data_IF_321764826628
#
_entry.id   IF_321764826628
#
_cell.length_a   1.000
_cell.length_b   1.000
_cell.length_c   1.000
_cell.angle_alpha   90.00
_cell.angle_beta   90.00
_cell.angle_gamma   90.00
#
_symmetry.space_group_name_H-M   'P 1'
#
loop_
_entity.id
_entity.type
_entity.pdbx_description
1 polymer ?
#
# COMPACT_ATOMS: atom_id res chain seq x y z
N UNK A 1 -29.61 -19.29 16.27
CA UNK A 1 -29.20 -18.48 15.09
C UNK A 1 -31.05 -18.17 14.59
N UNK A 2 -31.44 -17.27 15.00
CA UNK A 2 -32.79 -16.98 14.22
C UNK A 2 -32.83 -16.19 13.03
N UNK A 3 -34.10 -16.89 12.14
CA UNK A 3 -34.86 -16.55 10.82
C UNK A 3 -34.82 -14.63 10.92
N UNK A 4 -34.63 -14.16 11.76
CA UNK A 4 -34.40 -12.42 11.75
C UNK A 4 -33.35 -12.53 11.30
N UNK A 5 -32.39 -12.82 11.16
CA UNK A 5 -30.54 -12.67 10.83
C UNK A 5 -30.38 -12.35 9.12
N UNK A 6 -31.50 -12.72 8.38
CA UNK A 6 -31.35 -13.20 6.97
C UNK A 6 -32.21 -11.97 6.35
N UNK A 7 -32.32 -10.94 7.05
CA UNK A 7 -32.86 -9.39 6.18
C UNK A 7 -31.39 -8.92 5.33
N UNK A 8 -32.03 -9.31 4.17
CA UNK A 8 -30.81 -8.78 3.22
C UNK A 8 -30.81 -7.54 2.76
N UNK A 9 -30.10 -6.33 3.51
CA UNK A 9 -30.15 -5.12 3.30
C UNK A 9 -29.38 -4.87 1.60
N UNK A 10 -29.90 -5.03 0.77
CA UNK A 10 -29.13 -5.14 -0.69
C UNK A 10 -28.78 -3.58 -0.55
N UNK A 11 -27.46 -3.62 0.05
CA UNK A 11 -26.53 -2.51 -0.42
C UNK A 11 -26.61 -1.69 -1.28
N UNK A 12 -27.21 -0.62 -2.08
CA UNK A 12 -27.52 0.16 -3.46
C UNK A 12 -26.03 0.06 -4.02
N UNK A 13 -25.71 -0.84 -4.87
CA UNK A 13 -24.40 -0.54 -5.54
C UNK A 13 -24.36 0.78 -6.15
N UNK A 14 -23.62 1.19 -5.78
CA UNK A 14 -23.47 3.02 -6.50
C UNK A 14 -22.49 2.64 -7.55
N UNK A 15 -23.29 2.27 -8.18
CA UNK A 15 -22.26 1.88 -9.55
C UNK A 15 -22.63 3.48 -10.14
N UNK A 16 -21.68 3.79 -10.27
CA UNK A 16 -21.68 5.25 -11.07
C UNK A 16 -21.60 5.10 -12.79
N UNK A 17 -22.14 6.00 -13.07
CA UNK A 17 -22.47 5.70 -14.62
C UNK A 17 -21.37 5.75 -15.13
N UNK A 18 -20.72 4.65 -16.23
CA UNK A 18 -19.62 4.28 -16.78
C UNK A 18 -19.95 5.03 -18.67
N UNK A 19 -18.62 5.80 -19.31
CA UNK A 19 -18.94 6.46 -20.15
C UNK A 19 -18.63 5.51 -21.27
N UNK A 20 -18.71 5.68 -22.28
CA UNK A 20 -19.03 4.58 -23.76
C UNK A 20 -17.49 4.85 -24.33
N UNK A 21 -16.72 5.58 -23.65
CA UNK A 21 -15.19 5.78 -23.97
C UNK A 21 -14.61 4.74 -23.52
N UNK A 22 -14.69 4.74 -22.13
CA UNK A 22 -14.59 3.95 -20.83
C UNK A 22 -14.31 2.57 -21.20
N UNK A 23 -15.84 2.11 -21.67
CA UNK A 23 -16.42 1.10 -22.02
C UNK A 23 -15.54 0.24 -23.58
N UNK A 24 -15.50 1.12 -24.68
CA UNK A 24 -14.52 1.07 -25.82
C UNK A 24 -12.93 0.25 -25.17
N UNK A 25 -12.60 1.15 -24.30
CA UNK A 25 -11.09 1.06 -23.84
C UNK A 25 -10.69 -0.07 -22.98
N UNK A 26 -12.11 -0.27 -22.32
CA UNK A 26 -11.77 -1.67 -21.53
C UNK A 26 -11.88 -2.69 -22.58
N UNK A 27 -13.12 -3.02 -23.22
CA UNK A 27 -13.27 -3.94 -24.64
C UNK A 27 -11.92 -3.91 -25.41
N UNK A 28 -11.03 -2.62 -25.86
CA UNK A 28 -9.72 -3.16 -26.42
C UNK A 28 -8.87 -3.99 -25.43
N UNK A 29 -8.93 -3.68 -24.41
CA UNK A 29 -7.89 -4.06 -23.30
C UNK A 29 -8.14 -5.43 -23.06
N UNK A 30 -9.21 -5.95 -23.37
CA UNK A 30 -9.82 -6.95 -22.51
C UNK A 30 -9.44 -8.30 -24.34
N UNK A 31 -9.77 -7.65 -25.29
CA UNK A 31 -9.26 -8.00 -26.30
C UNK A 31 -8.15 -8.31 -26.94
N UNK A 32 -7.21 -7.86 -26.34
CA UNK A 32 -5.69 -7.69 -26.47
C UNK A 32 -5.15 -8.57 -25.48
N UNK A 33 -5.90 -8.87 -24.67
CA UNK A 33 -5.49 -10.45 -23.17
C UNK A 33 -4.84 -9.41 -22.22
N UNK A 34 -4.90 -7.87 -22.12
CA UNK A 34 -4.38 -7.53 -21.48
C UNK A 34 -5.59 -6.63 -20.18
N UNK A 35 -6.39 -7.15 -19.79
CA UNK A 35 -7.24 -7.14 -18.37
C UNK A 35 -6.92 -5.74 -17.51
N UNK A 36 -7.04 -4.60 -17.83
CA UNK A 36 -6.58 -3.90 -17.37
C UNK A 36 -7.95 -3.11 -16.80
N UNK A 37 -8.14 -2.78 -15.09
CA UNK A 37 -8.97 -2.38 -14.70
C UNK A 37 -8.75 -0.51 -14.91
N UNK A 38 -9.76 -0.31 -15.74
CA UNK A 38 -9.47 1.23 -16.26
C UNK A 38 -10.43 1.87 -15.39
N UNK A 39 -11.36 1.34 -14.60
CA UNK A 39 -12.65 2.26 -13.38
C UNK A 39 -12.07 1.72 -12.24
N UNK A 40 -10.59 1.90 -11.68
CA UNK A 40 -10.63 1.99 -10.33
C UNK A 40 -10.24 3.88 -9.90
N UNK A 41 -11.22 4.03 -9.42
CA UNK A 41 -11.84 5.11 -8.63
C UNK A 41 -9.74 5.73 -8.12
N UNK A 42 -9.61 6.24 -8.67
CA UNK A 42 -8.90 6.81 -8.39
C UNK A 42 -9.05 8.05 -7.68
N UNK A 43 -8.99 7.67 -6.40
CA UNK A 43 -9.66 8.22 -4.97
C UNK A 43 -8.49 9.70 -5.29
N UNK A 44 -8.93 10.90 -5.71
CA UNK A 44 -8.11 12.03 -5.64
C UNK A 44 -7.39 12.52 -4.00
N UNK A 45 -6.02 11.71 -3.86
CA UNK A 45 -5.26 11.71 -2.87
C UNK A 45 -4.33 10.78 -2.44
N UNK A 46 -4.01 10.12 -3.90
CA UNK A 46 -3.29 9.21 -3.90
C UNK A 46 -1.78 8.90 -4.56
N UNK A 47 -1.77 10.15 -5.20
CA UNK A 47 -0.47 10.52 -6.16
C UNK A 47 0.66 10.81 -5.46
N UNK A 48 0.76 9.85 -4.25
CA UNK A 48 2.60 9.71 -3.90
C UNK A 48 2.71 8.11 -3.16
N UNK A 49 2.18 6.89 -2.83
CA UNK A 49 2.61 6.36 -2.16
C UNK A 49 2.41 4.24 -2.65
N UNK A 50 3.24 4.11 -3.61
CA UNK A 50 3.11 2.17 -3.73
C UNK A 50 4.19 1.69 -3.02
N UNK A 51 4.10 1.32 -1.69
CA UNK A 51 5.31 0.90 -1.07
C UNK A 51 5.44 -0.36 -0.31
N UNK A 52 4.64 -0.86 0.23
CA UNK A 52 3.66 -2.06 0.87
C UNK A 52 2.48 -2.79 0.39
N UNK A 53 3.17 -3.64 -0.72
CA UNK A 53 2.26 -4.31 -1.57
C UNK A 53 0.41 -4.42 -1.84
N UNK A 54 0.20 -4.79 -3.24
CA UNK A 54 -1.14 -4.50 -3.53
C UNK A 54 -2.04 -5.45 -3.12
N UNK A 55 -1.95 -6.03 -1.56
CA UNK A 55 -2.73 -7.03 -1.26
C UNK A 55 -3.48 -7.25 0.23
N UNK A 56 -4.40 -8.22 0.32
CA UNK A 56 -4.82 -7.70 1.61
C UNK A 56 -3.69 -7.62 3.09
N UNK A 57 -4.28 -6.17 3.46
CA UNK A 57 -3.24 -6.09 4.84
C UNK A 57 -3.70 -7.49 5.49
N UNK A 58 -2.40 -7.99 6.59
CA UNK A 58 -2.28 -8.92 7.15
C UNK A 58 -2.19 -8.23 8.46
N UNK A 59 -2.67 -8.77 10.36
CA UNK A 59 -2.53 -8.06 11.18
C UNK A 59 -1.11 -8.80 11.44
N UNK A 60 -0.76 -7.85 12.80
CA UNK A 60 0.44 -9.00 13.29
C UNK A 60 1.00 -8.04 14.90
N UNK A 61 1.57 -8.58 15.73
CA UNK A 61 1.91 -8.36 16.54
C UNK A 61 2.88 -8.38 17.27
N UNK A 62 3.62 -7.32 17.98
CA UNK A 62 5.09 -6.78 18.16
C UNK A 62 5.39 -6.56 19.48
N UNK A 63 6.28 -6.80 20.00
CA UNK A 63 6.52 -6.71 21.18
C UNK A 63 7.75 -5.45 21.16
N UNK A 64 7.14 -4.32 22.22
CA UNK A 64 7.57 -2.99 22.08
C UNK A 64 8.30 -2.55 23.31
N UNK A 65 9.30 -2.17 24.00
CA UNK A 65 9.70 -1.43 25.19
C UNK A 65 7.99 -0.21 25.47
N UNK A 66 8.05 0.11 26.69
CA UNK A 66 6.47 1.10 27.30
C UNK A 66 7.60 2.34 26.78
N UNK A 67 8.22 2.61 26.73
CA UNK A 67 9.03 4.00 26.06
C UNK A 67 8.57 4.23 24.88
N UNK A 68 8.96 3.19 23.61
CA UNK A 68 8.65 2.68 22.23
C UNK A 68 6.86 2.84 22.11
N UNK A 69 6.43 2.29 22.72
CA UNK A 69 4.90 2.87 23.06
C UNK A 69 4.14 4.50 23.29
N UNK A 70 4.85 5.15 23.73
CA UNK A 70 5.00 6.45 24.72
C UNK A 70 4.86 7.15 23.27
N UNK A 71 6.04 6.91 22.55
CA UNK A 71 6.77 7.82 21.57
C UNK A 71 5.24 7.73 20.72
N UNK A 72 5.31 6.62 20.21
CA UNK A 72 4.20 6.06 18.99
C UNK A 72 2.71 6.87 19.06
N UNK A 73 2.34 7.02 20.53
CA UNK A 73 1.29 7.53 21.04
C UNK A 73 1.38 8.41 20.67
N UNK A 74 2.61 9.46 21.18
CA UNK A 74 2.59 10.56 20.99
C UNK A 74 2.71 11.79 19.70
N UNK A 75 3.17 10.96 19.11
CA UNK A 75 3.56 11.02 17.47
C UNK A 75 2.29 10.79 17.14
N UNK A 76 1.46 9.91 17.18
CA UNK A 76 -0.09 9.50 16.64
C UNK A 76 -0.95 10.86 16.63
N UNK A 77 -0.83 11.66 18.10
CA UNK A 77 -1.35 12.49 18.77
C UNK A 77 -1.51 13.83 17.84
N UNK A 78 0.07 14.06 17.89
CA UNK A 78 0.93 15.25 17.23
C UNK A 78 0.30 16.07 15.84
N UNK A 79 0.45 14.59 14.95
CA UNK A 79 0.60 14.37 13.47
C UNK A 79 -0.98 14.06 12.99
N UNK A 80 -1.79 13.74 13.87
CA UNK A 80 -3.11 12.73 13.61
C UNK A 80 -3.00 11.91 12.47
N UNK A 81 -1.83 11.36 12.50
CA UNK A 81 -1.31 10.08 11.74
C UNK A 81 -1.54 8.50 12.78
N UNK A 82 -2.22 7.87 11.67
CA UNK A 82 -2.29 6.43 13.07
C UNK A 82 -0.89 5.94 13.07
N UNK A 83 -1.09 5.11 14.71
CA UNK A 83 0.01 4.11 14.82
C UNK A 83 0.81 2.92 14.00
N UNK A 84 -0.14 2.62 12.77
CA UNK A 84 -0.28 1.34 11.67
C UNK A 84 0.35 2.09 10.92
N UNK A 85 -0.01 3.46 10.61
CA UNK A 85 0.58 4.25 9.60
C UNK A 85 2.20 4.56 9.55
N UNK A 86 2.41 5.09 11.09
CA UNK A 86 3.65 5.82 11.38
C UNK A 86 4.68 4.02 11.09
N UNK A 87 4.23 3.41 11.97
CA UNK A 87 5.15 1.96 11.46
C UNK A 87 5.28 1.55 10.30
N UNK A 88 4.19 1.26 8.99
CA UNK A 88 4.48 1.00 7.92
C UNK A 88 4.98 2.38 7.45
N UNK A 89 5.37 3.35 7.17
CA UNK A 89 6.38 4.03 7.06
C UNK A 89 7.85 4.55 7.27
N UNK A 90 7.77 3.78 8.65
CA UNK A 90 9.07 3.89 9.78
C UNK A 90 9.65 2.25 8.71
N UNK A 91 8.90 1.41 8.36
CA UNK A 91 9.48 0.49 7.87
C UNK A 91 10.07 0.65 6.44
N UNK A 92 9.35 1.35 5.21
CA UNK A 92 9.35 1.66 4.25
C UNK A 92 11.09 2.52 4.43
N UNK A 93 10.95 3.86 5.43
CA UNK A 93 12.33 4.66 5.25
C UNK A 93 13.46 3.75 5.56
N UNK A 94 12.99 2.61 6.39
CA UNK A 94 14.61 2.10 6.82
C UNK A 94 14.56 1.49 5.63
N UNK A 95 13.75 0.15 4.78
CA UNK A 95 13.73 -0.45 3.47
C UNK A 95 14.42 0.42 2.44
N UNK A 96 14.16 1.41 2.44
CA UNK A 96 15.04 2.52 1.39
C UNK A 96 16.43 3.01 1.91
N UNK A 97 16.93 3.18 3.10
CA UNK A 97 18.14 3.18 3.42
C UNK A 97 19.28 1.94 3.26
N UNK A 98 18.44 0.73 3.52
CA UNK A 98 19.16 -0.29 3.62
C UNK A 98 19.40 -0.90 1.94
N UNK A 99 18.77 -0.73 1.33
CA UNK A 99 18.74 -0.40 -0.41
C UNK A 99 20.28 -0.21 -0.77
N UNK A 100 19.80 1.52 -0.21
CA UNK A 100 20.95 2.62 -0.90
C UNK A 100 22.83 1.63 -0.50
N UNK A 101 22.55 1.37 0.64
CA UNK A 101 23.94 1.26 1.56
C UNK A 101 24.17 -0.30 0.65
N UNK A 102 23.77 -1.21 0.10
CA UNK A 102 23.78 -2.59 -0.08
C UNK A 102 25.03 -1.83 -1.57
N UNK A 103 23.86 -1.06 -2.22
CA UNK A 103 24.39 -0.63 -3.45
C UNK A 103 25.95 -0.13 -3.63
N UNK A 104 26.12 1.09 -2.84
CA UNK A 104 27.64 0.96 -2.14
C UNK A 104 28.94 -0.08 -1.18
N UNK A 105 28.47 -1.15 -1.17
CA UNK A 105 29.17 -2.10 -1.07
C UNK A 105 29.80 -2.92 -2.27
N UNK A 106 28.68 -2.81 -3.11
CA UNK A 106 29.13 -3.79 -4.18
C UNK A 106 29.94 -3.07 -5.05
N UNK A 107 30.57 -2.09 -5.24
CA UNK A 107 31.48 -1.31 -6.36
C UNK A 107 33.01 -1.52 -5.66
N UNK A 108 33.52 -1.89 -4.04
CA UNK A 108 34.53 -1.98 -3.81
C UNK A 108 35.25 -2.80 -3.66
N UNK A 109 35.26 -3.58 -5.04
CA UNK A 109 36.15 -5.18 -5.84
C UNK A 109 37.23 -3.91 -6.98
N UNK A 110 38.12 -3.28 -6.46
CA UNK A 110 38.69 -2.54 -7.39
C UNK A 110 40.50 -3.27 -7.47
N UNK A 111 40.23 -4.13 -8.62
CA UNK A 111 41.68 -5.37 -8.57
C UNK A 111 42.82 -4.72 -7.89
N UNK A 112 43.11 -5.35 -7.18
CA UNK A 112 44.83 -5.28 -6.78
C UNK A 112 45.97 -5.86 -8.32
N UNK A 113 46.29 -4.77 -9.07
CA UNK A 113 47.28 -5.53 -10.12
C UNK A 113 48.34 -5.74 -9.40
N UNK A 114 48.32 -7.11 -9.77
CA UNK A 114 49.95 -7.99 -9.55
C UNK A 114 51.12 -7.18 -10.60
N UNK A 115 51.82 -6.65 -9.75
CA UNK A 115 53.35 -6.48 -10.49
C UNK A 115 54.25 -7.84 -10.08
#
# INVERSE_FOLDING_TARGET
MALTDLKKNSTRSNKLAFSVDEFIADAENYAMGKPQIVSVRKVAGDELEPLISKGPMRHATFTLSEEAIEILNQLSQETGVSKSKLIRQLILNVDAHNQSAIMQSGNAVVVKKVE
#
